data_IF_432140988309
#
_entry.id   IF_432140988309
#
_cell.length_a   1.000
_cell.length_b   1.000
_cell.length_c   1.000
_cell.angle_alpha   90.00
_cell.angle_beta   90.00
_cell.angle_gamma   90.00
#
_symmetry.space_group_name_H-M   'P 1'
#
loop_
_entity.id
_entity.type
_entity.pdbx_description
1 polymer ?
#
# COMPACT_ATOMS: atom_id res chain seq x y z
N UNK A 1 -11.08 20.88 -2.94
CA UNK A 1 -9.55 20.54 -2.07
C UNK A 1 -8.67 20.37 -3.37
N UNK A 2 -7.61 20.67 -3.44
CA UNK A 2 -6.54 20.76 -4.17
C UNK A 2 -5.95 19.33 -4.46
N UNK A 3 -5.98 18.71 -3.82
CA UNK A 3 -5.53 17.06 -4.26
C UNK A 3 -6.35 16.32 -5.04
N UNK A 4 -7.62 16.42 -4.76
CA UNK A 4 -8.42 16.41 -5.83
C UNK A 4 -8.77 17.00 -7.27
N UNK A 5 -8.36 18.14 -7.40
CA UNK A 5 -7.97 18.83 -8.68
C UNK A 5 -7.11 18.17 -8.97
N UNK A 6 -5.89 18.08 -8.70
CA UNK A 6 -4.38 17.75 -9.00
C UNK A 6 -4.56 15.84 -9.55
N UNK A 7 -5.37 15.23 -8.85
CA UNK A 7 -5.65 14.08 -9.55
C UNK A 7 -7.05 13.80 -10.54
N UNK A 8 -7.58 14.84 -10.77
CA UNK A 8 -8.31 15.13 -12.12
C UNK A 8 -7.57 15.40 -13.12
N UNK A 9 -6.51 16.03 -13.61
CA UNK A 9 -5.27 16.56 -13.91
C UNK A 9 -4.74 15.26 -14.53
N UNK A 10 -4.26 14.74 -13.23
CA UNK A 10 -3.67 13.23 -13.77
C UNK A 10 -4.25 12.16 -14.86
N UNK A 11 -5.29 11.95 -13.70
CA UNK A 11 -6.36 11.02 -14.41
C UNK A 11 -6.93 11.33 -15.79
N UNK A 12 -6.60 12.41 -16.22
CA UNK A 12 -6.87 12.60 -17.75
C UNK A 12 -6.17 12.77 -18.69
N UNK A 13 -5.19 13.23 -18.65
CA UNK A 13 -3.65 12.95 -19.19
C UNK A 13 -3.75 11.68 -19.15
N UNK A 14 -3.79 10.45 -18.00
CA UNK A 14 -3.21 9.26 -18.27
C UNK A 14 -4.16 9.20 -19.63
N UNK A 15 -5.64 8.82 -19.26
CA UNK A 15 -7.04 8.08 -20.33
C UNK A 15 -6.59 8.73 -21.62
N UNK A 16 -6.22 9.90 -21.65
CA UNK A 16 -5.64 10.15 -22.78
C UNK A 16 -4.50 9.69 -23.56
N UNK A 17 -3.56 9.01 -22.74
CA UNK A 17 -2.63 8.58 -23.03
C UNK A 17 -2.44 7.20 -23.48
N UNK A 18 -3.08 6.40 -22.54
CA UNK A 18 -3.92 5.00 -23.16
C UNK A 18 -5.22 4.71 -23.88
N UNK A 19 -5.22 5.55 -24.60
CA UNK A 19 -6.23 5.83 -25.88
C UNK A 19 -7.96 5.52 -25.57
N UNK A 20 -8.06 5.79 -24.14
CA UNK A 20 -9.38 5.94 -23.45
C UNK A 20 -9.87 7.54 -23.60
N UNK A 21 -11.03 7.47 -23.80
CA UNK A 21 -12.19 8.60 -24.19
C UNK A 21 -12.49 9.27 -22.75
N UNK A 22 -11.81 10.42 -22.85
CA UNK A 22 -12.01 11.64 -21.70
C UNK A 22 -13.06 12.12 -21.32
N UNK A 23 -13.36 12.71 -19.75
CA UNK A 23 -14.62 13.08 -19.76
C UNK A 23 -15.08 14.60 -20.67
N UNK A 24 -13.89 15.51 -20.65
CA UNK A 24 -14.21 16.66 -21.13
C UNK A 24 -14.48 16.43 -22.45
N UNK A 25 -14.62 15.21 -23.62
CA UNK A 25 -15.14 15.42 -24.78
C UNK A 25 -16.58 14.87 -24.83
N UNK A 26 -16.93 14.59 -24.10
CA UNK A 26 -18.74 14.54 -23.94
C UNK A 26 -19.64 15.09 -22.94
N UNK A 27 -19.11 16.74 -22.64
CA UNK A 27 -19.98 17.56 -21.89
C UNK A 27 -20.61 17.01 -20.68
N UNK A 28 -19.51 15.69 -19.83
CA UNK A 28 -20.24 15.06 -19.15
C UNK A 28 -19.38 15.97 -17.50
N UNK A 29 -20.12 16.25 -16.92
CA UNK A 29 -19.55 16.94 -15.10
C UNK A 29 -19.06 16.07 -14.39
N UNK A 30 -17.92 15.61 -14.04
CA UNK A 30 -17.29 14.59 -13.03
C UNK A 30 -17.25 15.17 -11.89
N UNK A 31 -18.25 14.95 -11.00
CA UNK A 31 -18.29 15.16 -9.17
C UNK A 31 -17.76 13.67 -8.45
N UNK A 32 -16.60 13.79 -7.80
CA UNK A 32 -15.79 13.34 -7.36
C UNK A 32 -16.51 12.97 -5.31
N UNK A 33 -16.91 12.60 -5.25
CA UNK A 33 -17.20 13.30 -3.47
C UNK A 33 -16.44 11.20 -2.65
N UNK A 34 -15.30 11.98 -1.96
CA UNK A 34 -14.78 11.29 -1.13
C UNK A 34 -15.05 11.50 0.28
N UNK A 35 -16.05 10.35 0.78
CA UNK A 35 -16.89 10.04 2.17
C UNK A 35 -15.41 9.71 3.25
N UNK A 36 -16.17 9.65 4.27
CA UNK A 36 -16.33 11.26 5.07
C UNK A 36 -15.54 12.06 5.19
N UNK A 37 -16.03 13.55 4.93
CA UNK A 37 -15.75 14.86 4.48
C UNK A 37 -14.85 14.94 5.72
N UNK A 38 -15.17 14.84 7.03
CA UNK A 38 -14.09 15.19 8.34
C UNK A 38 -12.89 14.23 8.26
N UNK A 39 -13.09 13.39 6.93
CA UNK A 39 -11.54 13.02 6.97
C UNK A 39 -10.54 13.60 6.15
N UNK A 40 -9.67 14.29 6.21
CA UNK A 40 -8.65 14.56 5.35
C UNK A 40 -7.87 13.38 4.65
N UNK A 41 -7.72 13.97 3.62
CA UNK A 41 -7.49 12.78 2.63
C UNK A 41 -6.35 13.34 1.71
N UNK A 42 -5.01 12.37 2.35
CA UNK A 42 -3.73 13.20 1.62
C UNK A 42 -3.21 11.60 0.64
N UNK A 43 -2.49 12.16 0.10
CA UNK A 43 -1.54 11.55 -1.48
C UNK A 43 -2.33 11.12 -2.23
N UNK A 44 -1.78 10.42 -3.26
CA UNK A 44 -2.38 10.22 -4.57
C UNK A 44 -3.23 8.86 -4.75
N UNK A 45 -3.29 7.81 -3.28
CA UNK A 45 -3.76 6.78 -3.56
C UNK A 45 -5.24 6.39 -3.71
N UNK A 46 -5.81 7.83 -4.00
CA UNK A 46 -7.36 7.65 -4.58
C UNK A 46 -7.23 7.50 -6.18
N UNK A 47 -6.14 8.29 -6.86
CA UNK A 47 -5.97 8.35 -8.79
C UNK A 47 -6.71 7.25 -9.18
N UNK A 48 -6.23 5.38 -8.98
CA UNK A 48 -6.69 4.91 -9.39
C UNK A 48 -8.10 4.28 -9.02
N UNK A 49 -8.90 4.41 -8.06
CA UNK A 49 -10.45 4.37 -7.41
C UNK A 49 -10.78 5.21 -8.49
N UNK A 50 -10.54 6.75 -8.47
CA UNK A 50 -11.45 7.30 -9.08
C UNK A 50 -11.40 7.41 -11.04
N UNK A 51 -10.17 6.86 -11.25
CA UNK A 51 -10.13 6.19 -13.04
C UNK A 51 -11.15 5.35 -12.98
N UNK A 52 -10.99 4.23 -12.05
CA UNK A 52 -12.28 3.07 -12.59
C UNK A 52 -13.70 3.63 -12.07
N UNK A 53 -13.89 4.29 -11.28
CA UNK A 53 -15.36 4.71 -10.89
C UNK A 53 -15.73 5.78 -12.40
N UNK A 54 -15.01 6.66 -13.06
CA UNK A 54 -14.72 7.37 -14.30
C UNK A 54 -15.33 6.19 -15.21
N UNK A 55 -15.10 4.89 -15.65
CA UNK A 55 -14.32 4.20 -16.76
C UNK A 55 -16.05 3.55 -16.47
N UNK A 56 -16.32 3.15 -15.01
CA UNK A 56 -17.39 2.40 -14.87
C UNK A 56 -18.86 3.40 -14.96
N UNK A 57 -18.82 4.17 -14.65
CA UNK A 57 -19.64 5.62 -14.63
C UNK A 57 -20.15 5.82 -16.13
N UNK A 58 -18.41 5.71 -16.90
CA UNK A 58 -19.03 5.95 -18.51
C UNK A 58 -19.07 4.83 -19.62
N UNK A 59 -19.41 3.98 -18.93
CA UNK A 59 -19.63 2.54 -19.61
C UNK A 59 -18.63 2.03 -20.94
N UNK A 60 -17.08 2.36 -20.15
CA UNK A 60 -16.02 2.25 -20.97
C UNK A 60 -15.35 0.80 -20.69
N UNK A 61 -15.81 0.75 -19.49
CA UNK A 61 -15.32 -0.92 -19.19
C UNK A 61 -17.05 -1.43 -18.82
N UNK A 62 -16.45 -2.89 -19.29
CA UNK A 62 -17.87 -3.55 -19.28
C UNK A 62 -18.32 -4.34 -17.49
N UNK A 63 -19.45 -4.25 -17.11
CA UNK A 63 -20.35 -4.43 -15.80
C UNK A 63 -19.46 -5.47 -15.65
N UNK A 64 -19.33 -5.12 -14.11
CA UNK A 64 -18.46 -5.94 -13.15
C UNK A 64 -19.09 -6.25 -12.03
N UNK A 65 -19.02 -6.98 -11.18
CA UNK A 65 -19.39 -6.63 -9.30
C UNK A 65 -18.30 -6.01 -8.94
N UNK A 66 -18.74 -4.86 -8.84
CA UNK A 66 -17.20 -3.86 -8.09
C UNK A 66 -17.42 -4.34 -6.46
N UNK A 67 -18.68 -4.86 -6.01
CA UNK A 67 -19.07 -4.71 -4.59
C UNK A 67 -17.70 -5.69 -3.83
N UNK A 68 -16.94 -6.76 -4.44
CA UNK A 68 -16.00 -7.36 -4.22
C UNK A 68 -14.39 -6.71 -4.36
N UNK A 69 -14.33 -5.69 -5.19
CA UNK A 69 -12.68 -4.81 -5.50
C UNK A 69 -12.51 -3.92 -4.92
N UNK A 70 -11.42 -4.11 -4.57
CA UNK A 70 -10.67 -3.04 -3.58
C UNK A 70 -9.48 -1.75 -4.42
N UNK A 71 -9.64 -1.25 -4.82
CA UNK A 71 -8.79 -0.28 -5.76
C UNK A 71 -7.88 0.59 -5.17
N UNK A 72 -6.04 0.39 -5.73
CA UNK A 72 -5.50 1.74 -4.54
C UNK A 72 -4.30 2.03 -5.36
N UNK A 73 -3.81 3.19 -5.50
CA UNK A 73 -2.51 3.44 -6.91
C UNK A 73 -2.71 5.07 -7.38
N UNK A 74 -1.63 5.33 -7.47
CA UNK A 74 -1.31 6.61 -8.06
C UNK A 74 -1.27 6.16 -9.76
N UNK A 75 -1.79 7.26 -10.28
CA UNK A 75 -1.91 7.35 -11.66
C UNK A 75 -0.54 8.38 -12.02
N UNK A 76 0.59 7.70 -13.01
CA UNK A 76 1.20 8.62 -13.90
C UNK A 76 0.57 9.08 -15.01
N UNK A 77 0.88 10.49 -15.56
CA UNK A 77 0.22 11.08 -16.84
C UNK A 77 0.52 10.29 -18.07
N UNK A 78 1.55 9.24 -18.35
CA UNK A 78 1.73 8.32 -18.99
C UNK A 78 0.47 6.97 -19.45
N UNK A 79 -0.15 7.34 -18.02
CA UNK A 79 -1.15 5.74 -17.39
C UNK A 79 -0.46 4.98 -17.04
N UNK A 80 0.89 4.81 -16.70
CA UNK A 80 1.64 3.67 -15.94
C UNK A 80 1.04 4.09 -14.41
N UNK A 81 0.94 3.04 -13.51
CA UNK A 81 1.13 2.93 -11.73
C UNK A 81 1.94 3.02 -11.06
N UNK A 82 2.18 3.90 -10.09
CA UNK A 82 2.84 3.79 -9.52
C UNK A 82 2.76 3.65 -7.90
N UNK A 83 3.79 3.15 -7.34
CA UNK A 83 3.62 2.80 -5.45
C UNK A 83 2.88 4.26 -5.33
N UNK A 84 2.19 3.31 -3.80
CA UNK A 84 1.70 4.31 -2.87
C UNK A 84 2.04 3.54 -1.63
N UNK A 85 2.42 4.69 -0.61
CA UNK A 85 2.29 3.79 0.99
C UNK A 85 0.89 3.30 1.35
N UNK A 86 1.17 2.54 2.54
CA UNK A 86 0.55 1.60 3.50
C UNK A 86 -0.06 0.71 3.21
N UNK A 87 -0.15 -0.27 2.01
CA UNK A 87 -0.50 -0.98 1.57
C UNK A 87 -0.91 -1.90 2.41
N UNK A 88 0.15 -2.03 3.29
CA UNK A 88 0.13 -3.99 4.60
C UNK A 88 -1.58 -3.22 5.01
N UNK A 89 -1.62 -2.33 5.60
CA UNK A 89 -3.38 -2.06 6.82
C UNK A 89 -4.42 -2.00 5.81
N UNK A 90 -4.19 -1.40 4.65
CA UNK A 90 -5.02 -2.00 3.25
C UNK A 90 -5.38 -2.95 3.06
N UNK A 91 -4.36 -3.91 2.77
CA UNK A 91 -4.42 -5.44 2.43
C UNK A 91 -5.44 -6.23 3.84
N UNK A 92 -4.56 -5.96 5.35
CA UNK A 92 -5.57 -6.71 5.89
C UNK A 92 -7.29 -6.12 5.55
N UNK A 93 -7.39 -4.75 6.19
CA UNK A 93 -8.80 -4.68 5.56
C UNK A 93 -9.27 -5.63 4.31
N UNK A 94 -8.93 -5.46 3.35
CA UNK A 94 -9.55 -6.28 2.00
C UNK A 94 -9.58 -7.84 2.24
N UNK A 95 -8.65 -8.21 3.53
CA UNK A 95 -8.92 -9.88 3.38
C UNK A 95 -9.83 -10.15 4.25
N UNK A 96 -9.99 -9.03 5.46
CA UNK A 96 -10.86 -8.99 6.80
C UNK A 96 -12.50 -8.63 5.63
N UNK A 97 -12.26 -8.58 4.55
CA UNK A 97 -13.87 -7.99 4.37
C UNK A 97 -13.98 -8.28 2.89
N UNK A 98 -13.35 -9.77 2.50
CA UNK A 98 -13.30 -10.41 1.33
C UNK A 98 -12.92 -10.11 0.18
N UNK A 99 -12.62 -9.02 -0.57
CA UNK A 99 -12.23 -8.27 -1.72
C UNK A 99 -10.78 -8.53 -2.07
N UNK A 100 -11.11 -8.43 -3.55
CA UNK A 100 -9.86 -8.72 -4.01
C UNK A 100 -9.25 -7.08 -4.07
N UNK A 101 -8.09 -6.95 -3.82
CA UNK A 101 -7.23 -5.74 -4.17
C UNK A 101 -6.31 -6.15 -5.24
N UNK A 102 -6.61 -4.83 -5.85
CA UNK A 102 -5.50 -4.12 -7.26
C UNK A 102 -5.46 -3.28 -6.89
N UNK A 103 -3.69 -3.23 -7.55
CA UNK A 103 -2.69 -2.36 -6.67
C UNK A 103 -1.45 -2.61 -7.78
N UNK A 104 -0.71 -1.35 -7.39
CA UNK A 104 0.85 -1.22 -8.53
C UNK A 104 1.08 -2.31 -8.04
N UNK A 105 2.24 -2.77 -9.25
CA UNK A 105 3.12 -4.19 -9.05
C UNK A 105 4.24 -3.79 -7.86
N UNK A 106 4.61 -2.86 -7.98
CA UNK A 106 5.68 -2.44 -6.99
C UNK A 106 4.99 -2.87 -5.90
N UNK A 107 4.19 -2.60 -5.09
CA UNK A 107 3.25 -2.86 -4.14
C UNK A 107 2.96 -4.43 -3.94
N UNK A 108 3.04 -5.45 -4.66
CA UNK A 108 2.52 -6.73 -4.43
C UNK A 108 3.31 -7.16 -3.35
N UNK A 109 4.74 -6.95 -3.33
CA UNK A 109 5.41 -7.83 -2.27
C UNK A 109 4.85 -7.15 -0.89
N UNK A 110 4.61 -6.05 -0.57
CA UNK A 110 4.04 -5.79 1.05
C UNK A 110 2.28 -6.13 1.06
N UNK A 111 1.69 -6.47 0.15
CA UNK A 111 0.54 -7.00 0.52
C UNK A 111 0.22 -8.15 0.23
N UNK A 112 1.20 -9.10 -0.45
CA UNK A 112 1.26 -10.82 -0.50
C UNK A 112 1.66 -10.94 1.15
N UNK A 113 2.43 -9.88 1.76
CA UNK A 113 2.18 -10.59 3.06
C UNK A 113 1.22 -10.52 4.09
N UNK A 114 -0.03 -10.67 3.30
CA UNK A 114 -1.49 -11.02 3.87
C UNK A 114 -1.75 -12.43 3.56
N UNK A 115 -1.56 -13.39 4.31
CA UNK A 115 -1.99 -14.79 3.64
C UNK A 115 -2.97 -14.82 2.98
N UNK A 116 -3.39 -15.17 1.68
CA UNK A 116 -4.55 -15.51 1.41
C UNK A 116 -5.69 -13.92 1.00
N UNK A 117 -5.01 -13.29 0.66
CA UNK A 117 -5.60 -12.18 0.71
C UNK A 117 -5.66 -12.50 -1.29
N UNK A 118 -6.67 -11.87 -2.34
CA UNK A 118 -6.36 -12.03 -3.66
C UNK A 118 -5.76 -10.77 -3.99
N UNK A 119 -4.71 -10.62 -4.84
CA UNK A 119 -3.95 -9.69 -4.71
C UNK A 119 -3.46 -9.81 -6.30
N UNK A 120 -4.02 -8.23 -7.02
CA UNK A 120 -3.96 -8.39 -8.80
C UNK A 120 -3.10 -7.19 -8.76
N UNK A 121 -2.24 -7.38 -9.55
CA UNK A 121 -1.00 -6.35 -9.99
C UNK A 121 -1.64 -5.72 -11.03
N UNK A 122 -0.94 -4.47 -10.79
CA UNK A 122 -1.60 -3.87 -12.38
C UNK A 122 -0.14 -2.86 -12.35
N UNK A 123 0.04 -2.80 -13.97
CA UNK A 123 1.06 -1.98 -14.35
C UNK A 123 0.68 -0.28 -14.73
N UNK A 124 -0.51 -0.75 -15.31
CA UNK A 124 -1.05 0.74 -16.30
C UNK A 124 -2.63 0.31 -16.53
N UNK A 125 -3.20 1.68 -16.67
CA UNK A 125 -4.52 1.64 -16.77
C UNK A 125 -4.98 0.97 -17.71
N UNK A 126 -4.77 0.38 -19.15
CA UNK A 126 -4.64 0.37 -20.15
C UNK A 126 -4.36 -1.07 -19.92
N UNK A 127 -4.07 -1.99 -19.25
CA UNK A 127 -3.91 -3.10 -18.27
C UNK A 127 -5.10 -3.57 -17.89
N UNK A 128 -5.03 -2.69 -16.95
CA UNK A 128 -6.52 -2.66 -15.88
C UNK A 128 -7.81 -2.84 -16.58
N UNK A 129 -8.00 -2.22 -17.66
CA UNK A 129 -9.02 -2.43 -18.69
C UNK A 129 -9.53 -3.40 -19.38
N UNK A 130 -8.12 -3.81 -19.97
CA UNK A 130 -8.52 -5.21 -19.98
C UNK A 130 -8.72 -6.46 -19.46
N UNK A 131 -8.32 -6.44 -18.62
CA UNK A 131 -8.42 -7.76 -17.27
C UNK A 131 -9.73 -7.61 -16.69
N UNK A 132 -10.09 -6.00 -16.95
CA UNK A 132 -11.90 -6.00 -16.62
C UNK A 132 -12.47 -6.51 -17.43
N UNK A 133 -12.55 -5.81 -18.91
CA UNK A 133 -13.30 -6.24 -20.42
C UNK A 133 -13.56 -7.95 -20.32
N UNK A 134 -11.86 -8.10 -19.54
CA UNK A 134 -12.31 -10.34 -20.20
C UNK A 134 -12.65 -10.84 -18.72
N UNK A 135 -12.57 -10.31 -17.25
CA UNK A 135 -12.99 -10.73 -16.29
C UNK A 135 -12.13 -11.82 -15.75
N UNK A 136 -10.98 -11.48 -16.66
CA UNK A 136 -9.48 -12.31 -16.13
C UNK A 136 -8.50 -11.66 -15.56
N UNK A 137 -8.46 -12.46 -14.29
CA UNK A 137 -7.63 -11.84 -13.39
C UNK A 137 -5.85 -13.05 -12.62
N UNK A 138 -5.14 -12.65 -13.27
CA UNK A 138 -3.94 -13.83 -12.54
C UNK A 138 -3.62 -12.80 -11.01
N UNK A 139 -3.66 -13.54 -10.06
CA UNK A 139 -3.88 -13.15 -8.35
C UNK A 139 -1.62 -13.37 -8.61
N UNK A 140 -1.51 -12.56 -7.60
CA UNK A 140 -0.21 -12.66 -7.34
C UNK A 140 0.49 -13.76 -6.70
N UNK A 141 1.25 -14.65 -6.70
CA UNK A 141 1.47 -16.03 -5.61
C UNK A 141 1.57 -15.82 -4.80
N UNK A 142 0.90 -16.09 -3.03
CA UNK A 142 1.76 -15.82 -2.21
C UNK A 142 2.92 -15.74 -1.75
N UNK A 143 3.56 -14.94 -1.46
CA UNK A 143 5.15 -15.00 -0.47
C UNK A 143 5.08 -16.14 0.40
N UNK A 144 5.82 -17.09 0.43
CA UNK A 144 5.99 -17.81 0.88
C UNK A 144 6.73 -17.22 2.23
N UNK A 145 6.42 -16.90 3.46
CA UNK A 145 7.35 -16.50 4.51
C UNK A 145 7.99 -17.48 4.60
N UNK A 146 9.23 -17.78 3.83
CA UNK A 146 10.42 -17.98 4.60
C UNK A 146 10.70 -17.06 5.67
N UNK A 147 9.94 -18.24 7.38
CA UNK A 147 10.48 -17.30 8.37
C UNK A 147 12.15 -17.02 8.24
N UNK A 148 12.42 -15.93 8.09
CA UNK A 148 14.06 -15.74 8.31
C UNK A 148 14.35 -16.65 9.40
N UNK A 149 15.42 -17.56 9.24
CA UNK A 149 15.75 -18.23 10.52
C UNK A 149 16.23 -17.47 11.01
N UNK A 150 15.94 -17.56 12.57
CA UNK A 150 16.37 -16.73 13.88
C UNK A 150 17.98 -16.70 13.30
N UNK A 151 18.34 -15.25 12.75
CA UNK A 151 20.13 -15.01 13.15
C UNK A 151 19.82 -14.79 14.62
N UNK A 152 21.01 -15.79 15.22
CA UNK A 152 21.02 -16.15 16.71
C UNK A 152 22.51 -14.71 16.10
N UNK A 153 21.45 -13.69 17.10
CA UNK A 153 22.43 -12.66 16.94
C UNK A 153 22.41 -12.38 18.66
N UNK A 154 23.63 -13.19 19.06
CA UNK A 154 23.99 -13.33 20.16
C UNK A 154 24.55 -12.04 20.81
N UNK A 155 24.08 -10.78 20.11
CA UNK A 155 24.19 -9.59 21.13
C UNK A 155 23.76 -9.17 22.60
N UNK A 156 24.11 -10.06 23.82
CA UNK A 156 23.02 -10.13 24.66
C UNK A 156 23.38 -8.45 25.13
N UNK A 157 21.99 -7.37 25.77
CA UNK A 157 21.46 -6.07 26.14
C UNK A 157 23.27 -5.47 27.02
N UNK A 158 23.95 -7.06 28.07
CA UNK A 158 24.74 -6.39 29.00
C UNK A 158 26.28 -6.17 27.98
N UNK A 159 26.43 -6.56 27.01
CA UNK A 159 27.61 -6.49 25.67
C UNK A 159 27.53 -5.35 25.38
N UNK A 160 26.25 -4.82 25.45
CA UNK A 160 26.33 -3.03 24.80
C UNK A 160 26.83 -2.60 26.15
N UNK A 161 27.74 -1.43 25.89
CA UNK A 161 28.57 -0.57 27.25
C UNK A 161 28.02 0.86 26.81
N UNK A 162 27.45 0.96 28.04
CA UNK A 162 27.22 2.83 28.20
C UNK A 162 25.31 2.69 27.86
N UNK A 163 25.01 3.80 27.30
CA UNK A 163 23.24 4.42 27.29
C UNK A 163 21.79 3.46 28.06
N UNK A 164 22.41 3.80 29.22
CA UNK A 164 21.68 3.57 30.08
C UNK A 164 20.13 4.00 30.02
N UNK A 165 20.15 4.96 29.45
CA UNK A 165 18.86 5.65 29.21
C UNK A 165 18.26 4.72 28.17
N UNK A 166 18.82 4.93 27.13
CA UNK A 166 18.11 3.61 26.00
C UNK A 166 17.91 1.94 26.47
N UNK A 167 18.66 2.08 26.95
CA UNK A 167 18.47 0.90 27.74
C UNK A 167 17.52 0.23 28.56
N UNK A 168 17.26 1.35 29.47
CA UNK A 168 16.26 1.65 30.48
C UNK A 168 14.38 2.07 30.01
N UNK A 169 14.72 2.32 28.96
CA UNK A 169 13.42 2.74 27.80
C UNK A 169 13.19 1.34 26.98
N UNK A 170 14.14 0.73 26.59
CA UNK A 170 13.91 -0.58 25.49
C UNK A 170 12.97 -1.81 26.45
N UNK A 171 14.04 -1.47 28.15
CA UNK A 171 13.11 -2.72 29.51
C UNK A 171 11.98 -2.27 29.34
N UNK A 172 11.45 -1.03 29.58
CA UNK A 172 10.01 -1.26 29.69
C UNK A 172 9.28 -1.20 28.12
N UNK A 173 9.90 -0.69 27.16
CA UNK A 173 9.00 -0.92 26.11
C UNK A 173 8.66 -2.92 25.88
N UNK A 174 9.54 -3.34 26.02
CA UNK A 174 9.76 -5.19 26.08
C UNK A 174 8.95 -5.58 26.92
N UNK A 175 8.54 -5.50 28.42
CA UNK A 175 7.87 -5.22 28.87
C UNK A 175 6.36 -4.98 28.91
N UNK A 176 6.20 -3.88 28.03
CA UNK A 176 4.70 -3.17 27.91
C UNK A 176 4.19 -3.81 26.62
N UNK A 177 5.13 -4.05 25.61
CA UNK A 177 4.89 -4.43 24.20
C UNK A 177 4.38 -2.80 23.61
N UNK A 178 4.97 -1.80 24.18
CA UNK A 178 4.89 -0.22 23.54
C UNK A 178 5.52 -0.54 21.62
N UNK A 179 5.13 0.52 21.03
CA UNK A 179 6.14 0.57 20.27
C UNK A 179 7.26 1.64 20.38
N UNK A 180 8.39 1.81 19.78
CA UNK A 180 9.63 2.36 19.90
C UNK A 180 9.93 3.04 18.70
N UNK A 181 10.15 4.36 18.70
CA UNK A 181 10.95 4.97 17.79
C UNK A 181 12.10 5.47 17.90
N UNK A 182 13.80 4.87 17.29
CA UNK A 182 15.17 4.97 17.73
C UNK A 182 15.76 6.32 16.70
N UNK A 183 15.82 6.98 17.09
CA UNK A 183 16.42 8.34 16.66
C UNK A 183 18.10 8.54 16.77
N UNK A 184 18.52 8.87 15.55
CA UNK A 184 19.99 9.45 16.01
C UNK A 184 21.32 8.89 14.59
N UNK A 185 22.01 9.31 14.51
CA UNK A 185 22.89 10.13 13.59
C UNK A 185 23.26 8.10 13.25
N UNK A 186 23.99 7.89 11.68
CA UNK A 186 24.19 6.64 11.02
C UNK A 186 25.83 6.73 12.21
N UNK A 187 25.39 4.86 12.25
CA UNK A 187 27.04 4.47 13.49
C UNK A 187 26.33 4.47 14.96
N UNK A 188 25.32 5.21 15.27
CA UNK A 188 25.03 5.23 17.21
C UNK A 188 24.75 4.42 17.78
N UNK A 189 24.33 2.90 16.77
CA UNK A 189 23.93 1.86 17.84
C UNK A 189 22.62 1.43 17.42
N UNK A 190 21.93 2.12 16.99
CA UNK A 190 20.46 2.23 17.29
C UNK A 190 19.91 0.41 17.02
N UNK A 191 20.18 0.29 15.45
CA UNK A 191 20.29 -1.05 15.03
C UNK A 191 20.97 -2.18 15.88
N UNK A 192 21.94 -2.13 16.96
CA UNK A 192 22.17 -2.88 17.98
C UNK A 192 21.81 -3.04 18.88
N UNK A 193 21.47 -1.87 19.36
CA UNK A 193 20.06 -1.63 20.38
C UNK A 193 18.98 -2.56 20.17
N UNK A 194 18.18 -2.45 19.32
CA UNK A 194 17.32 -2.73 18.46
C UNK A 194 17.29 -4.56 18.58
N UNK A 195 18.32 -4.86 17.85
CA UNK A 195 18.95 -6.58 18.02
C UNK A 195 18.95 -7.31 19.68
N UNK A 196 19.29 -6.51 20.37
CA UNK A 196 20.02 -7.00 21.26
C UNK A 196 18.43 -6.86 22.75
N UNK A 197 17.45 -6.43 21.95
CA UNK A 197 15.98 -6.28 22.72
C UNK A 197 15.51 -7.67 22.08
N UNK A 198 15.46 -7.51 20.98
CA UNK A 198 14.77 -8.75 20.21
C UNK A 198 15.44 -9.98 20.73
N UNK A 199 16.81 -10.33 20.98
CA UNK A 199 17.43 -11.62 21.09
C UNK A 199 17.34 -11.84 22.81
N UNK A 200 16.93 -10.92 23.69
CA UNK A 200 16.68 -10.75 25.33
C UNK A 200 15.28 -11.52 25.47
N UNK A 201 14.08 -10.66 24.37
CA UNK A 201 12.51 -10.52 24.90
C UNK A 201 11.94 -11.48 24.17
N UNK A 202 13.06 -13.25 23.20
CA UNK A 202 12.46 -13.87 22.40
C UNK A 202 11.62 -13.04 21.19
N UNK A 203 11.67 -12.02 20.47
CA UNK A 203 10.76 -11.46 20.00
C UNK A 203 11.28 -11.36 18.27
N UNK A 204 10.79 -11.25 17.30
CA UNK A 204 11.46 -11.42 16.00
C UNK A 204 11.69 -10.12 15.72
N UNK A 205 13.14 -10.12 14.83
CA UNK A 205 13.37 -8.59 14.52
C UNK A 205 13.78 -8.86 12.87
N UNK A 206 12.75 -8.26 12.42
CA UNK A 206 12.44 -8.30 10.73
C UNK A 206 13.31 -6.96 10.28
#
# INVERSE_FOLDING_TARGET
DKAIEESKDRINAALKNSGIKQPHKHNQRIVVNLAPADVKKEGPIFDLPIAVGFLAASEQVAHCDWSNKLFVGEVSLDGSLRPVNGILPIAIYAKKHNKILFLPEANTSEATLVDGLRVVAVSSIAELVRMLEQSSFTYAPAVAHHHEQQTDYEIPMHAIKGQKQAKRVLEIVACGGHNILLTGSPGSGKTLLAKAVANESEANFI
#
